data_IF_482106095974
#
_entry.id   IF_482106095974
#
_cell.length_a   1.000
_cell.length_b   1.000
_cell.length_c   1.000
_cell.angle_alpha   90.00
_cell.angle_beta   90.00
_cell.angle_gamma   90.00
#
_symmetry.space_group_name_H-M   'P 1'
#
loop_
_entity.id
_entity.type
_entity.pdbx_description
1 polymer ?
#
# COMPACT_ATOMS: atom_id res chain seq x y z
N UNK A 1 -31.20 -29.71 -18.74
CA UNK A 1 -29.86 -29.28 -18.81
C UNK A 1 -29.70 -27.80 -18.31
N UNK A 2 -29.75 -27.72 -17.36
CA UNK A 2 -29.16 -26.17 -16.50
C UNK A 2 -27.35 -25.98 -17.17
N UNK A 3 -27.52 -24.95 -17.62
CA UNK A 3 -25.92 -24.45 -18.10
C UNK A 3 -25.76 -23.90 -16.66
N UNK A 4 -24.70 -24.35 -16.52
CA UNK A 4 -23.91 -23.40 -15.30
C UNK A 4 -23.21 -22.25 -16.14
N UNK A 5 -23.81 -21.51 -16.00
CA UNK A 5 -23.35 -20.49 -16.95
C UNK A 5 -22.29 -19.61 -15.31
N UNK A 6 -20.85 -20.43 -15.18
CA UNK A 6 -20.12 -19.67 -14.57
C UNK A 6 -19.51 -18.42 -15.63
N UNK A 7 -20.43 -17.11 -15.66
CA UNK A 7 -19.94 -16.01 -15.44
C UNK A 7 -18.91 -15.21 -14.39
N UNK A 8 -17.93 -15.50 -15.51
CA UNK A 8 -16.56 -14.33 -14.52
C UNK A 8 -16.79 -13.38 -15.08
N UNK A 9 -17.12 -12.43 -14.34
CA UNK A 9 -17.46 -11.31 -14.64
C UNK A 9 -16.15 -10.68 -15.53
N UNK A 10 -16.40 -9.99 -16.82
CA UNK A 10 -15.51 -9.81 -17.77
C UNK A 10 -14.77 -8.86 -17.05
N UNK A 11 -13.36 -8.75 -17.26
CA UNK A 11 -12.68 -8.06 -16.55
C UNK A 11 -11.70 -7.49 -17.23
N UNK A 12 -12.51 -6.48 -17.78
CA UNK A 12 -11.52 -5.08 -18.14
C UNK A 12 -10.94 -4.09 -17.13
N UNK A 13 -9.47 -4.20 -17.90
CA UNK A 13 -8.12 -3.08 -17.41
C UNK A 13 -8.53 -2.03 -16.13
N UNK A 14 -7.60 -2.78 -15.03
CA UNK A 14 -7.23 -1.89 -14.14
C UNK A 14 -6.64 -0.78 -14.25
N UNK A 15 -6.86 0.31 -14.14
CA UNK A 15 -6.11 1.53 -14.35
C UNK A 15 -5.66 2.07 -13.11
N UNK A 16 -5.57 1.45 -12.16
CA UNK A 16 -5.96 2.09 -10.47
C UNK A 16 -4.61 1.46 -9.24
N UNK A 17 -4.25 2.40 -9.09
CA UNK A 17 -3.23 2.48 -8.21
C UNK A 17 -3.45 2.30 -6.34
N UNK A 18 -3.27 1.31 -5.67
CA UNK A 18 -3.94 1.96 -4.53
C UNK A 18 -3.52 3.13 -3.82
N UNK A 19 -3.72 4.00 -2.95
CA UNK A 19 -3.24 4.75 -2.07
C UNK A 19 -2.36 3.47 -1.15
N UNK A 20 -0.79 4.57 -0.40
CA UNK A 20 -0.08 3.84 0.65
C UNK A 20 -0.96 3.14 1.54
N UNK A 21 -0.19 1.60 1.44
CA UNK A 21 -0.97 0.91 2.48
C UNK A 21 -0.07 0.58 3.45
N UNK A 22 1.30 0.63 3.79
CA UNK A 22 2.25 0.77 4.31
C UNK A 22 3.31 1.25 4.13
N UNK A 23 3.95 1.76 4.90
CA UNK A 23 5.38 2.38 5.14
C UNK A 23 6.46 2.41 5.69
N UNK A 24 7.79 2.25 5.49
CA UNK A 24 8.81 2.27 6.13
C UNK A 24 9.52 3.81 5.98
N UNK A 25 9.32 4.79 6.74
CA UNK A 25 9.70 5.97 6.82
C UNK A 25 11.04 6.66 7.80
N UNK A 26 10.91 5.99 8.43
CA UNK A 26 12.42 5.81 9.29
C UNK A 26 13.27 4.26 9.48
N UNK A 27 14.68 4.00 9.32
CA UNK A 27 15.51 3.38 9.79
C UNK A 27 16.66 3.04 9.51
N UNK A 28 17.28 2.69 10.76
CA UNK A 28 18.78 2.92 10.85
C UNK A 28 19.54 2.29 9.55
N UNK A 29 20.42 2.94 8.60
CA UNK A 29 21.28 2.23 7.47
C UNK A 29 22.46 2.26 8.32
N UNK A 30 22.82 1.20 8.43
CA UNK A 30 24.29 0.90 9.52
C UNK A 30 25.88 0.38 7.78
N UNK A 31 26.58 1.12 8.27
CA UNK A 31 28.16 0.90 7.58
C UNK A 31 28.97 0.43 8.17
N UNK A 32 29.43 -0.55 7.77
CA UNK A 32 31.36 -0.98 8.37
C UNK A 32 32.09 -0.08 7.67
N UNK A 33 32.67 0.98 8.65
CA UNK A 33 33.97 1.95 8.27
C UNK A 33 35.10 1.19 7.76
N UNK A 34 36.36 1.88 6.73
CA UNK A 34 37.49 1.42 6.57
C UNK A 34 38.48 0.97 7.66
N UNK A 35 38.10 1.82 8.88
CA UNK A 35 38.80 1.92 10.30
C UNK A 35 37.98 1.07 11.39
N UNK A 36 37.11 -0.04 10.99
CA UNK A 36 36.92 -1.32 11.82
C UNK A 36 35.88 -0.68 12.86
N UNK A 37 35.36 0.20 12.60
CA UNK A 37 33.51 1.23 13.54
C UNK A 37 32.18 0.96 12.49
N UNK A 38 31.52 1.08 13.46
CA UNK A 38 30.04 0.82 12.64
C UNK A 38 29.45 1.95 12.87
N UNK A 39 29.17 2.88 11.26
CA UNK A 39 28.39 4.35 11.14
C UNK A 39 27.49 3.75 11.18
N UNK A 40 26.58 4.79 11.40
CA UNK A 40 24.61 4.76 11.24
C UNK A 40 24.25 6.28 11.03
N UNK A 41 23.56 6.26 9.69
CA UNK A 41 22.47 7.27 9.66
C UNK A 41 21.18 7.14 9.07
N UNK A 42 20.14 7.75 9.64
CA UNK A 42 18.49 7.50 9.41
C UNK A 42 18.46 7.47 7.72
N UNK A 43 17.62 6.13 7.04
CA UNK A 43 17.35 6.57 5.85
C UNK A 43 17.98 6.57 5.07
N UNK A 44 19.44 6.61 5.53
CA UNK A 44 20.75 6.22 4.92
C UNK A 44 21.84 5.48 5.06
N UNK A 45 22.32 4.50 4.31
CA UNK A 45 23.65 3.34 4.67
C UNK A 45 24.59 4.37 4.24
N UNK A 46 25.75 4.96 5.35
CA UNK A 46 26.72 5.63 5.24
C UNK A 46 27.99 4.90 4.38
N UNK A 47 28.28 6.43 3.69
CA UNK A 47 29.88 5.13 3.11
C UNK A 47 30.64 4.68 3.71
N UNK A 48 31.49 3.91 3.11
CA UNK A 48 32.47 3.18 4.01
C UNK A 48 33.76 4.02 4.70
N UNK A 49 34.23 4.56 3.73
CA UNK A 49 34.79 5.97 4.15
C UNK A 49 34.95 6.83 4.70
N UNK A 50 35.14 6.71 5.81
CA UNK A 50 34.73 7.09 7.17
C UNK A 50 34.83 8.88 6.86
N UNK A 51 35.72 9.19 5.80
CA UNK A 51 36.31 10.98 6.02
C UNK A 51 34.96 11.31 5.21
N UNK A 52 34.65 10.80 4.33
CA UNK A 52 33.40 11.12 3.62
C UNK A 52 32.03 11.44 4.40
N UNK A 53 32.13 10.51 5.35
CA UNK A 53 30.75 11.02 6.31
C UNK A 53 31.07 12.40 7.07
N UNK A 54 32.09 12.58 7.70
CA UNK A 54 32.68 13.36 8.13
C UNK A 54 32.52 15.14 7.48
N UNK A 55 32.58 15.11 6.04
CA UNK A 55 32.49 16.23 5.32
C UNK A 55 31.40 16.57 4.87
N UNK A 56 30.41 15.91 5.15
CA UNK A 56 28.92 16.42 4.68
C UNK A 56 27.74 16.45 6.00
N UNK A 57 27.74 17.86 6.24
CA UNK A 57 26.67 18.14 7.29
C UNK A 57 25.25 17.34 6.95
N UNK A 58 24.73 16.64 8.49
CA UNK A 58 23.54 15.34 7.81
C UNK A 58 22.54 15.80 7.85
N UNK A 59 21.85 16.89 6.98
CA UNK A 59 20.67 17.21 6.70
C UNK A 59 20.06 16.30 5.42
N UNK A 60 18.81 16.48 4.74
CA UNK A 60 18.50 16.08 3.99
C UNK A 60 18.97 15.92 3.02
N UNK A 61 20.14 16.40 2.33
CA UNK A 61 20.86 16.39 1.25
C UNK A 61 22.03 15.86 1.09
N UNK A 62 21.81 15.12 2.20
CA UNK A 62 23.17 14.36 2.35
C UNK A 62 23.06 12.62 1.60
N UNK A 63 23.99 12.30 0.64
CA UNK A 63 23.75 10.81 -0.08
C UNK A 63 24.62 10.09 0.70
N UNK A 64 24.43 8.58 0.42
CA UNK A 64 25.05 7.64 1.34
C UNK A 64 25.30 6.73 0.15
N UNK A 65 26.02 5.67 0.45
CA UNK A 65 25.96 4.68 -0.13
C UNK A 65 24.53 3.80 -1.22
N UNK A 66 23.58 3.97 0.00
CA UNK A 66 22.00 3.94 -0.41
C UNK A 66 21.51 4.95 0.41
N UNK A 67 20.58 5.36 0.34
CA UNK A 67 19.63 6.19 0.83
C UNK A 67 17.78 5.89 0.64
N UNK A 68 16.85 6.48 1.23
CA UNK A 68 15.79 6.78 0.88
C UNK A 68 14.82 7.27 1.92
N UNK A 69 13.72 8.13 1.31
CA UNK A 69 13.04 8.86 2.25
C UNK A 69 11.45 7.93 2.51
N UNK A 70 11.65 7.12 1.51
CA UNK A 70 10.35 6.18 2.52
C UNK A 70 10.33 4.71 1.88
N UNK A 71 10.25 3.90 1.87
CA UNK A 71 9.34 3.03 1.55
C UNK A 71 8.13 2.48 1.60
N UNK A 72 7.43 2.14 0.47
CA UNK A 72 5.71 1.99 0.40
C UNK A 72 5.50 1.39 -0.18
N UNK A 73 4.32 0.44 0.25
CA UNK A 73 3.89 -1.11 -0.36
C UNK A 73 2.47 -0.11 -1.22
N UNK A 74 1.94 -0.41 -2.34
CA UNK A 74 0.60 0.02 -2.58
C UNK A 74 0.31 -1.55 -3.30
N UNK A 75 -0.97 -1.50 -3.93
CA UNK A 75 -1.61 -2.68 -4.84
C UNK A 75 -2.08 -2.17 -5.91
N UNK A 76 -1.91 -3.15 -6.51
CA UNK A 76 -2.43 -2.77 -7.97
C UNK A 76 -3.04 -4.46 -8.43
N UNK A 77 -4.22 -4.12 -9.07
CA UNK A 77 -4.75 -5.58 -10.15
C UNK A 77 -3.77 -5.78 -11.77
N UNK A 78 -3.79 -6.73 -11.61
CA UNK A 78 -3.30 -7.29 -13.25
C UNK A 78 -4.05 -8.02 -13.68
N UNK A 79 -4.84 -8.14 -14.32
CA UNK A 79 -6.62 -9.07 -15.38
C UNK A 79 -7.13 -9.46 -13.34
N UNK A 80 -7.40 -10.35 -13.10
CA UNK A 80 -8.11 -11.19 -11.77
C UNK A 80 -6.76 -11.38 -10.76
N UNK A 81 -5.28 -11.35 -10.95
CA UNK A 81 -4.36 -11.47 -9.98
C UNK A 81 -4.29 -10.27 -9.16
N UNK A 82 -3.93 -10.14 -7.90
CA UNK A 82 -3.25 -9.14 -6.70
C UNK A 82 -1.85 -9.00 -6.87
N UNK A 83 -1.45 -7.54 -7.28
CA UNK A 83 0.02 -7.48 -7.34
C UNK A 83 0.59 -6.53 -6.00
N UNK A 84 1.42 -6.18 -5.53
CA UNK A 84 2.12 -5.03 -4.65
C UNK A 84 3.40 -4.19 -5.54
N UNK A 85 2.58 -3.48 -5.16
CA UNK A 85 3.88 -1.83 -5.75
C UNK A 85 4.60 -1.78 -4.62
N UNK A 86 5.93 -2.31 -4.67
CA UNK A 86 7.03 -1.47 -3.77
C UNK A 86 7.69 -0.10 -4.15
N UNK A 87 7.60 0.52 -3.45
CA UNK A 87 8.07 1.93 -4.06
C UNK A 87 9.03 2.34 -2.81
N UNK A 88 10.26 2.87 -3.84
CA UNK A 88 11.42 3.55 -2.99
C UNK A 88 11.42 4.91 -3.22
N UNK A 89 11.08 5.68 -2.98
CA UNK A 89 11.17 6.89 -2.70
C UNK A 89 12.37 7.76 -2.27
N UNK A 90 13.42 8.28 -2.93
CA UNK A 90 14.84 8.80 -2.76
C UNK A 90 15.43 10.12 -3.10
N UNK A 91 16.57 10.38 -2.66
CA UNK A 91 17.05 11.95 -3.39
C UNK A 91 17.95 10.95 -4.64
N UNK A 92 17.60 12.29 -5.07
CA UNK A 92 18.87 12.07 -6.37
C UNK A 92 19.50 13.00 -6.98
N UNK A 93 19.61 13.18 -8.18
CA UNK A 93 20.46 14.51 -8.77
C UNK A 93 21.26 14.42 -10.11
N UNK A 94 21.89 15.25 -10.74
CA UNK A 94 22.39 15.61 -12.12
C UNK A 94 23.73 16.91 -11.97
N UNK A 95 24.11 16.49 -12.64
CA UNK A 95 25.24 17.59 -13.07
C UNK A 95 25.34 18.47 -13.97
N UNK A 96 25.29 19.54 -14.07
CA UNK A 96 24.95 20.42 -15.92
C UNK A 96 26.03 20.44 -16.07
N UNK A 97 27.20 20.39 -15.69
CA UNK A 97 28.70 19.90 -16.43
C UNK A 97 29.93 19.20 -15.58
N UNK A 98 30.70 18.87 -16.27
CA UNK A 98 31.83 17.87 -15.58
C UNK A 98 32.85 18.22 -14.85
N UNK A 99 33.27 19.49 -15.15
CA UNK A 99 34.20 20.49 -14.38
C UNK A 99 34.23 21.16 -12.95
N UNK A 100 32.93 21.19 -12.83
CA UNK A 100 33.01 22.19 -11.49
C UNK A 100 31.21 21.79 -10.62
N UNK A 101 31.78 20.71 -9.45
CA UNK A 101 30.37 20.27 -8.64
C UNK A 101 29.21 21.26 -8.24
N UNK A 102 29.38 22.93 -8.67
CA UNK A 102 28.54 23.82 -8.25
C UNK A 102 27.41 24.08 -8.32
N UNK A 103 26.97 23.17 -9.73
CA UNK A 103 25.49 22.94 -10.28
C UNK A 103 25.03 21.89 -9.68
N UNK A 104 25.05 21.57 -8.82
CA UNK A 104 23.80 19.81 -8.79
C UNK A 104 22.88 20.11 -8.54
N UNK A 105 21.61 19.73 -9.30
CA UNK A 105 20.25 19.97 -9.28
C UNK A 105 19.94 18.77 -8.48
N UNK A 106 19.09 18.75 -7.07
CA UNK A 106 18.59 17.22 -6.59
C UNK A 106 17.29 17.71 -7.18
N UNK A 107 16.39 16.37 -6.76
CA UNK A 107 15.29 15.88 -7.38
C UNK A 107 15.02 14.58 -6.71
N UNK A 108 13.69 14.34 -6.17
CA UNK A 108 13.65 13.24 -5.80
C UNK A 108 12.97 11.99 -6.86
N UNK A 109 13.57 10.71 -6.56
CA UNK A 109 13.23 9.59 -7.63
C UNK A 109 12.55 9.10 -7.02
N UNK A 110 11.72 8.05 -7.34
CA UNK A 110 11.52 6.97 -7.34
C UNK A 110 11.77 5.43 -8.01
N UNK A 111 11.92 4.38 -7.48
CA UNK A 111 12.40 3.18 -8.06
C UNK A 111 10.74 2.18 -7.41
N UNK A 112 10.50 1.21 -7.96
CA UNK A 112 9.47 0.21 -7.98
C UNK A 112 9.87 -1.16 -8.55
N UNK A 113 9.28 -1.64 -7.90
CA UNK A 113 9.05 -3.48 -7.97
C UNK A 113 7.63 -3.69 -8.04
N UNK A 114 7.14 -4.37 -9.04
CA UNK A 114 5.58 -4.79 -8.89
C UNK A 114 5.53 -5.97 -9.07
N UNK A 115 5.15 -6.85 -7.56
CA UNK A 115 5.30 -8.70 -7.91
C UNK A 115 3.93 -9.17 -6.79
N UNK A 116 3.97 -9.96 -7.39
CA UNK A 116 2.49 -10.62 -6.63
C UNK A 116 2.44 -10.75 -5.12
N UNK A 117 1.02 -10.57 -4.67
CA UNK A 117 0.88 -10.04 -3.25
C UNK A 117 0.85 -11.34 -2.60
N UNK A 118 0.90 -12.25 -2.68
CA UNK A 118 1.19 -13.93 -2.08
C UNK A 118 2.25 -13.76 -1.59
N UNK A 119 3.36 -13.34 -2.19
CA UNK A 119 5.00 -13.20 -1.97
C UNK A 119 5.23 -12.43 -0.78
N UNK A 120 4.33 -11.50 0.34
CA UNK A 120 4.53 -10.96 0.98
C UNK A 120 4.30 -11.61 2.48
N UNK A 121 3.15 -13.11 1.93
CA UNK A 121 3.77 -13.83 3.21
C UNK A 121 4.79 -14.76 3.11
N UNK A 122 5.76 -14.67 2.35
CA UNK A 122 7.12 -15.30 2.22
C UNK A 122 8.10 -14.58 2.93
N UNK A 123 7.72 -12.81 2.78
CA UNK A 123 8.70 -12.20 3.57
C UNK A 123 8.18 -12.23 5.24
N UNK A 124 7.32 -12.31 5.59
CA UNK A 124 6.60 -12.41 6.56
C UNK A 124 5.85 -13.68 6.94
N UNK A 125 6.84 -14.66 7.16
CA UNK A 125 5.43 -16.01 7.62
C UNK A 125 4.69 -16.16 8.75
N UNK A 126 4.11 -16.84 9.49
CA UNK A 126 3.37 -16.98 10.67
C UNK A 126 4.45 -17.51 11.70
N UNK A 127 5.54 -18.12 11.12
CA UNK A 127 6.52 -18.79 12.48
C UNK A 127 7.92 -18.22 12.01
N UNK A 128 8.06 -17.01 12.09
CA UNK A 128 9.20 -16.31 11.87
C UNK A 128 10.01 -16.81 13.09
N UNK A 129 11.61 -17.23 12.13
CA UNK A 129 12.75 -17.97 13.00
C UNK A 129 13.36 -16.27 13.35
N UNK A 130 13.65 -16.52 14.56
CA UNK A 130 14.52 -15.20 14.80
C UNK A 130 16.48 -15.71 15.41
N UNK A 131 17.63 -14.88 14.50
CA UNK A 131 18.60 -14.82 14.50
C UNK A 131 18.98 -15.53 13.19
N UNK A 132 18.27 -16.18 12.69
CA UNK A 132 18.45 -16.76 11.09
C UNK A 132 17.67 -15.72 10.20
N UNK A 133 19.07 -15.63 9.12
CA UNK A 133 18.64 -14.70 7.72
C UNK A 133 17.91 -15.81 7.19
N UNK A 134 17.30 -15.03 6.29
CA UNK A 134 16.48 -15.42 5.04
C UNK A 134 15.91 -13.99 3.57
N UNK A 135 16.19 -14.43 2.55
CA UNK A 135 16.31 -13.94 1.58
C UNK A 135 14.13 -14.62 0.73
N UNK A 136 13.98 -13.40 0.22
CA UNK A 136 12.72 -13.40 -0.83
C UNK A 136 13.34 -13.13 -2.35
N UNK A 137 12.73 -14.20 -3.56
CA UNK A 137 12.77 -13.65 -4.63
C UNK A 137 11.47 -13.45 -4.97
N UNK A 138 11.50 -12.06 -5.47
CA UNK A 138 9.80 -11.61 -5.31
C UNK A 138 9.55 -11.33 -6.64
N UNK A 139 10.12 -12.14 -7.33
CA UNK A 139 9.95 -12.48 -8.77
C UNK A 139 9.59 -11.96 -9.48
N UNK A 140 9.47 -10.68 -9.86
CA UNK A 140 9.05 -9.01 -9.73
C UNK A 140 8.74 -9.38 -11.71
N UNK A 141 7.29 -8.62 -11.63
CA UNK A 141 6.81 -8.73 -12.62
C UNK A 141 7.11 -7.58 -13.51
N UNK A 142 7.10 -6.22 -12.39
CA UNK A 142 7.80 -5.44 -13.38
C UNK A 142 9.03 -4.16 -12.41
N UNK A 143 10.05 -3.81 -12.88
CA UNK A 143 10.64 -3.63 -12.21
C UNK A 143 11.17 -1.48 -13.26
N UNK A 144 11.08 -0.63 -11.91
CA UNK A 144 11.17 0.75 -13.13
C UNK A 144 11.81 1.69 -12.14
N UNK A 145 11.85 2.82 -12.87
CA UNK A 145 12.68 3.73 -12.36
C UNK A 145 11.99 5.15 -12.75
N UNK A 146 11.61 6.31 -11.77
CA UNK A 146 10.85 7.22 -12.36
C UNK A 146 11.48 8.84 -11.62
N UNK A 147 12.25 9.29 -12.45
CA UNK A 147 13.28 10.23 -11.61
C UNK A 147 12.41 11.84 -11.55
N UNK A 148 12.51 12.47 -10.64
CA UNK A 148 11.79 14.12 -10.98
C UNK A 148 10.51 13.97 -10.91
N UNK A 149 9.52 12.77 -10.05
CA UNK A 149 8.33 12.86 -10.23
C UNK A 149 7.62 13.25 -9.24
N UNK A 150 8.22 14.51 -8.96
CA UNK A 150 7.73 15.90 -8.37
C UNK A 150 7.13 16.49 -9.62
N UNK A 151 7.82 17.13 -10.51
CA UNK A 151 7.85 17.67 -11.68
C UNK A 151 6.37 17.21 -12.52
N UNK A 152 4.91 18.10 -12.18
CA UNK A 152 3.98 17.66 -13.03
C UNK A 152 4.39 17.70 -14.67
N UNK A 153 4.40 16.76 -15.04
CA UNK A 153 4.74 16.44 -16.69
C UNK A 153 3.20 17.24 -17.61
N UNK A 154 3.26 18.34 -17.60
CA UNK A 154 2.32 19.05 -18.31
C UNK A 154 3.09 19.14 -19.51
N UNK A 155 3.01 17.88 -20.42
CA UNK A 155 3.32 17.87 -21.38
C UNK A 155 2.53 18.39 -22.48
N UNK A 156 2.90 19.77 -23.01
CA UNK A 156 2.10 20.67 -24.20
C UNK A 156 1.85 19.92 -25.54
N UNK A 157 1.44 18.66 -25.41
CA UNK A 157 0.55 17.95 -26.36
C UNK A 157 -0.64 17.09 -25.97
N UNK A 158 -2.07 17.80 -26.45
CA UNK A 158 -3.57 17.65 -26.39
C UNK A 158 -3.49 15.67 -25.76
N UNK A 159 -3.07 15.54 -24.66
CA UNK A 159 -3.55 13.82 -24.56
C UNK A 159 -5.10 14.09 -24.43
N UNK A 160 -5.57 13.77 -25.58
CA UNK A 160 -7.44 12.90 -25.94
C UNK A 160 -6.76 11.60 -25.01
N UNK A 161 -7.45 11.88 -23.98
CA UNK A 161 -7.70 11.05 -23.03
C UNK A 161 -8.99 10.11 -24.06
N UNK A 162 -8.97 8.55 -24.90
CA UNK A 162 -9.78 8.36 -25.68
C UNK A 162 -11.02 8.37 -24.42
N UNK A 163 -12.31 8.77 -24.81
CA UNK A 163 -13.55 8.99 -24.32
C UNK A 163 -14.01 7.62 -24.12
N UNK A 164 -13.86 8.10 -22.83
CA UNK A 164 -14.98 7.05 -21.69
C UNK A 164 -16.32 7.74 -21.72
N UNK A 165 -16.84 8.50 -22.41
CA UNK A 165 -18.15 8.37 -22.76
C UNK A 165 -18.93 7.27 -21.52
N UNK A 166 -19.45 7.51 -20.71
CA UNK A 166 -20.72 8.36 -20.06
C UNK A 166 -20.61 8.15 -18.69
N UNK A 167 -21.26 9.33 -18.20
CA UNK A 167 -21.78 9.60 -16.53
C UNK A 167 -20.95 9.92 -15.62
N UNK A 168 -20.92 11.26 -15.73
CA UNK A 168 -21.05 12.26 -14.35
C UNK A 168 -19.48 12.44 -14.06
N UNK A 169 -18.88 13.27 -14.61
CA UNK A 169 -17.62 14.22 -14.01
C UNK A 169 -18.46 14.96 -12.95
N UNK A 170 -17.43 15.18 -11.68
CA UNK A 170 -17.48 15.43 -10.52
C UNK A 170 -16.34 15.04 -9.59
N UNK A 171 -15.78 15.99 -9.34
CA UNK A 171 -14.65 16.01 -8.54
C UNK A 171 -13.80 15.13 -7.47
N UNK A 172 -13.62 13.93 -8.34
CA UNK A 172 -12.54 13.38 -6.67
C UNK A 172 -11.26 14.35 -7.00
N UNK A 173 -10.75 14.60 -5.96
CA UNK A 173 -8.99 15.53 -5.45
C UNK A 173 -7.84 14.55 -6.32
N UNK A 174 -7.83 14.38 -6.92
CA UNK A 174 -6.58 13.66 -7.84
C UNK A 174 -5.59 14.61 -7.23
N UNK A 175 -4.79 14.84 -6.02
CA UNK A 175 -3.80 14.95 -5.63
C UNK A 175 -2.96 14.02 -5.61
N UNK A 176 -2.87 12.96 -6.52
CA UNK A 176 -2.15 11.86 -6.35
C UNK A 176 -1.24 12.38 -7.07
N UNK A 177 0.33 11.75 -6.55
CA UNK A 177 1.42 12.19 -7.53
C UNK A 177 1.41 12.06 -8.54
N UNK A 178 2.17 12.66 -9.78
CA UNK A 178 2.03 12.20 -11.46
C UNK A 178 2.52 10.78 -11.27
N UNK A 179 3.66 10.15 -10.46
CA UNK A 179 4.37 8.86 -10.79
C UNK A 179 3.16 8.07 -11.20
N UNK A 180 2.27 7.77 -9.96
CA UNK A 180 0.89 6.80 -9.96
C UNK A 180 0.53 6.25 -11.32
N UNK A 181 0.28 7.19 -12.55
CA UNK A 181 -0.05 7.11 -13.98
C UNK A 181 1.03 6.81 -14.81
N UNK A 182 2.27 7.12 -14.15
CA UNK A 182 3.45 6.81 -15.26
C UNK A 182 3.48 4.83 -14.92
N UNK A 183 3.70 4.56 -13.41
CA UNK A 183 3.62 3.30 -13.44
C UNK A 183 2.41 2.25 -14.08
N UNK A 184 1.20 2.92 -13.79
CA UNK A 184 0.24 1.97 -14.26
C UNK A 184 0.54 1.58 -15.70
N UNK A 185 0.69 2.81 -16.92
CA UNK A 185 1.58 2.99 -17.90
C UNK A 185 2.29 1.42 -18.57
N UNK A 186 3.73 1.58 -17.65
CA UNK A 186 4.33 0.83 -17.66
C UNK A 186 3.49 -0.63 -17.38
N UNK A 187 2.99 -0.89 -16.63
CA UNK A 187 2.06 -2.43 -15.98
C UNK A 187 1.42 -2.37 -17.28
N UNK A 188 0.28 -1.31 -18.30
CA UNK A 188 -0.23 -1.80 -19.00
C UNK A 188 0.77 -1.95 -20.44
N UNK A 189 2.20 -1.20 -20.57
CA UNK A 189 2.85 -1.59 -21.43
C UNK A 189 3.66 -2.89 -21.44
N UNK A 190 3.87 -3.45 -20.54
CA UNK A 190 3.96 -4.53 -20.06
C UNK A 190 3.23 -6.05 -20.40
N UNK A 191 1.86 -5.57 -20.17
CA UNK A 191 0.82 -6.47 -20.60
C UNK A 191 0.15 -6.35 -21.65
N UNK A 192 0.50 -5.04 -22.29
CA UNK A 192 0.26 -5.37 -24.07
C UNK A 192 1.70 -6.47 -24.55
N UNK A 193 2.57 -6.27 -24.11
CA UNK A 193 3.90 -7.21 -24.76
C UNK A 193 4.71 -5.83 -25.14
N UNK A 194 4.58 -4.59 -24.88
CA UNK A 194 5.47 -3.25 -25.64
C UNK A 194 6.75 -3.36 -25.15
N UNK A 195 6.92 -3.70 -24.02
CA UNK A 195 8.25 -3.74 -22.68
C UNK A 195 7.95 -4.74 -22.12
N UNK A 196 9.96 -5.46 -22.67
CA UNK A 196 10.10 -6.34 -20.94
C UNK A 196 10.72 -5.91 -20.36
N UNK A 197 10.41 -6.86 -18.98
CA UNK A 197 11.67 -6.16 -17.70
C UNK A 197 11.76 -7.75 -17.20
N UNK A 198 13.57 -7.97 -17.50
CA UNK A 198 13.88 -8.43 -16.86
C UNK A 198 14.70 -8.44 -15.41
N UNK A 199 14.58 -7.34 -14.87
CA UNK A 199 14.92 -6.81 -13.75
C UNK A 199 14.10 -7.32 -12.48
N UNK A 200 14.75 -7.56 -11.34
CA UNK A 200 13.87 -8.53 -10.19
C UNK A 200 14.76 -7.81 -9.07
N UNK A 201 13.94 -8.34 -7.75
CA UNK A 201 13.92 -8.06 -6.50
C UNK A 201 14.58 -8.99 -5.49
N UNK A 202 15.57 -9.33 -4.80
CA UNK A 202 15.65 -9.98 -3.88
C UNK A 202 15.54 -9.62 -2.29
N UNK A 203 14.63 -9.80 -1.84
CA UNK A 203 14.73 -8.71 -0.22
C UNK A 203 15.25 -9.71 0.73
N UNK A 204 16.57 -8.99 1.16
CA UNK A 204 16.94 -10.01 2.42
C UNK A 204 16.34 -9.67 3.83
N UNK A 205 16.42 -10.43 4.46
CA UNK A 205 15.56 -9.91 6.07
C UNK A 205 16.55 -11.10 7.06
N UNK A 206 16.68 -10.33 8.27
CA UNK A 206 17.58 -10.57 10.05
C UNK A 206 16.40 -10.53 10.51
N UNK A 207 15.39 -11.27 10.58
CA UNK A 207 15.20 -11.00 12.19
C UNK A 207 15.90 -11.07 13.52
N UNK A 208 16.08 -10.08 14.20
CA UNK A 208 17.00 -10.57 15.75
C UNK A 208 16.54 -10.57 16.91
N UNK A 209 16.40 -11.42 17.50
CA UNK A 209 15.94 -11.07 18.99
C UNK A 209 16.96 -11.33 20.02
N UNK A 210 16.97 -10.64 20.97
CA UNK A 210 17.83 -10.15 21.96
C UNK A 210 17.37 -9.68 23.37
N UNK A 211 17.88 -9.94 24.46
CA UNK A 211 16.95 -9.71 25.62
C UNK A 211 16.48 -8.58 25.39
N UNK A 212 17.10 -7.56 25.33
CA UNK A 212 16.36 -5.73 25.10
C UNK A 212 15.53 -5.51 24.30
N UNK A 213 15.97 -6.19 22.85
CA UNK A 213 15.49 -5.89 21.38
C UNK A 213 14.99 -6.45 20.55
N UNK A 214 14.02 -6.57 20.04
CA UNK A 214 14.13 -6.86 18.64
C UNK A 214 13.82 -6.31 17.32
N UNK A 215 14.56 -6.86 16.71
CA UNK A 215 14.97 -5.95 15.30
C UNK A 215 14.65 -6.64 13.82
N UNK A 216 14.43 -5.84 12.97
CA UNK A 216 14.77 -6.26 12.02
C UNK A 216 15.76 -5.76 10.72
N UNK A 217 16.53 -6.49 9.78
CA UNK A 217 17.85 -5.78 9.42
C UNK A 217 17.06 -6.39 8.24
N UNK A 218 17.49 -5.51 7.57
CA UNK A 218 16.76 -6.01 5.61
C UNK A 218 17.99 -5.11 4.85
N UNK A 219 18.16 -5.93 3.76
CA UNK A 219 18.22 -5.32 2.60
C UNK A 219 17.33 -5.65 1.06
N UNK A 220 17.55 -4.47 0.22
CA UNK A 220 17.69 -4.76 -1.34
C UNK A 220 18.16 -5.10 -2.18
N UNK A 221 17.93 -6.38 -2.84
CA UNK A 221 19.32 -6.73 -3.57
C UNK A 221 18.37 -6.46 -4.89
N UNK A 222 18.85 -5.58 -5.65
CA UNK A 222 18.67 -6.17 -7.39
C UNK A 222 19.24 -6.51 -8.06
N UNK A 223 18.28 -7.60 -8.92
CA UNK A 223 19.31 -8.59 -10.24
C UNK A 223 18.04 -8.85 -11.19
N UNK A 224 18.84 -9.78 -11.64
CA UNK A 224 17.65 -10.09 -12.93
C UNK A 224 17.21 -11.58 -12.65
N UNK A 225 16.11 -11.33 -13.42
CA UNK A 225 15.38 -12.68 -13.71
C UNK A 225 16.34 -13.92 -14.20
N UNK A 226 17.49 -14.46 -13.49
CA UNK A 226 18.15 -15.24 -13.85
C UNK A 226 18.36 -16.66 -12.99
N UNK A 227 17.58 -17.99 -13.35
CA UNK A 227 17.52 -19.13 -12.03
C UNK A 227 19.23 -19.26 -10.96
N UNK A 228 20.22 -19.11 -12.39
CA UNK A 228 21.29 -19.75 -11.72
C UNK A 228 22.11 -18.28 -10.76
N UNK A 229 21.43 -17.09 -11.36
CA UNK A 229 22.06 -16.10 -10.78
C UNK A 229 21.32 -15.83 -9.17
N UNK A 230 20.11 -16.20 -9.10
CA UNK A 230 19.19 -16.24 -7.99
C UNK A 230 19.43 -17.27 -7.16
N UNK A 231 19.61 -18.52 -7.67
CA UNK A 231 20.14 -19.60 -6.66
C UNK A 231 21.38 -19.36 -6.00
N UNK A 232 22.53 -18.53 -7.07
CA UNK A 232 23.83 -18.24 -6.22
C UNK A 232 23.33 -17.26 -5.19
N UNK A 233 23.02 -16.10 -5.29
CA UNK A 233 22.14 -15.12 -4.18
C UNK A 233 21.79 -15.36 -3.24
N UNK A 234 20.52 -16.62 -2.65
CA UNK A 234 19.74 -17.27 -2.16
C UNK A 234 20.43 -18.27 -1.38
N UNK A 235 21.80 -18.83 -2.11
CA UNK A 235 22.55 -19.99 -0.82
C UNK A 235 22.39 -19.29 0.65
N UNK A 236 22.20 -20.12 1.59
CA UNK A 236 22.31 -20.14 3.19
C UNK A 236 23.53 -19.21 3.21
N UNK A 237 24.54 -20.58 2.78
CA UNK A 237 26.02 -20.25 3.39
C UNK A 237 26.74 -18.87 3.74
N UNK A 238 25.89 -17.87 2.54
CA UNK A 238 26.06 -16.59 2.57
C UNK A 238 25.22 -15.68 3.41
N UNK A 239 24.65 -15.90 3.54
CA UNK A 239 23.01 -15.21 4.32
C UNK A 239 23.78 -14.53 5.88
N UNK A 240 24.31 -15.18 6.34
CA UNK A 240 25.20 -13.89 7.70
C UNK A 240 26.03 -12.89 7.07
N UNK A 241 27.18 -13.11 6.06
CA UNK A 241 27.95 -12.13 5.99
C UNK A 241 27.74 -11.28 4.57
N UNK A 242 26.08 -11.47 4.49
CA UNK A 242 25.27 -10.48 3.67
C UNK A 242 25.24 -9.04 4.42
N UNK A 243 25.04 -9.41 5.65
CA UNK A 243 24.70 -8.17 6.77
C UNK A 243 26.08 -7.77 7.70
N UNK A 244 27.30 -8.22 6.94
CA UNK A 244 28.44 -8.13 7.24
C UNK A 244 28.61 -6.62 7.29
N UNK A 245 28.37 -6.22 5.84
CA UNK A 245 29.42 -4.53 5.49
C UNK A 245 27.97 -3.48 5.76
N UNK A 246 26.71 -4.03 5.69
CA UNK A 246 25.86 -2.86 5.44
C UNK A 246 24.75 -3.32 5.66
N UNK A 247 23.61 -2.95 5.87
CA UNK A 247 22.06 -3.23 6.29
C UNK A 247 21.83 -2.02 6.54
N UNK A 248 20.18 -2.28 6.07
CA UNK A 248 18.66 -1.22 7.25
C UNK A 248 18.40 -1.70 8.64
N UNK A 249 18.00 -1.21 9.52
CA UNK A 249 17.88 -1.72 10.70
C UNK A 249 16.84 -1.19 11.38
N UNK A 250 15.88 -1.55 11.82
CA UNK A 250 14.00 -0.99 12.25
C UNK A 250 13.72 -2.14 13.75
N UNK A 251 12.70 -1.37 14.43
CA UNK A 251 12.12 -2.27 15.07
C UNK A 251 11.54 -3.62 14.68
N UNK A 252 11.60 -4.62 14.69
CA UNK A 252 10.88 -5.55 14.19
C UNK A 252 9.50 -5.33 14.42
N UNK A 253 9.00 -4.98 15.39
CA UNK A 253 7.29 -4.48 15.36
C UNK A 253 6.52 -3.90 13.74
N UNK A 254 7.52 -3.12 13.66
CA UNK A 254 7.59 -1.73 12.43
C UNK A 254 7.46 -2.38 11.28
N UNK A 255 8.84 -3.39 11.14
CA UNK A 255 8.62 -4.22 9.49
C UNK A 255 7.83 -5.42 9.83
N UNK A 256 7.40 -5.62 10.77
CA UNK A 256 6.09 -6.86 10.43
C UNK A 256 5.14 -6.00 10.55
N UNK A 257 4.65 -4.55 10.90
CA UNK A 257 3.23 -3.69 11.09
C UNK A 257 3.43 -3.37 9.29
N UNK A 258 4.87 -3.01 8.45
CA UNK A 258 4.89 -3.21 7.15
C UNK A 258 4.50 -3.90 6.06
N UNK A 259 4.35 -5.25 6.62
CA UNK A 259 4.41 -6.47 5.79
C UNK A 259 2.90 -6.93 6.07
N UNK A 260 2.82 -6.96 7.37
CA UNK A 260 1.27 -7.26 7.97
C UNK A 260 -0.05 -6.42 7.49
N UNK A 261 0.09 -4.73 7.89
CA UNK A 261 -1.06 -4.27 7.24
C UNK A 261 -1.27 -4.13 5.78
N UNK A 262 0.15 -4.25 4.75
CA UNK A 262 -0.66 -4.49 2.87
C UNK A 262 -1.20 -6.05 3.00
N UNK A 263 -0.73 -6.99 3.90
CA UNK A 263 -1.40 -8.67 3.71
C UNK A 263 -2.94 -8.21 4.23
N UNK A 264 -3.55 -7.48 4.99
CA UNK A 264 -4.58 -7.34 5.39
C UNK A 264 -5.33 -6.85 4.30
N UNK A 265 -4.87 -6.39 3.10
CA UNK A 265 -5.92 -5.97 1.51
C UNK A 265 -5.85 -7.04 0.49
N UNK A 266 -4.89 -8.17 1.32
CA UNK A 266 -4.97 -9.17 0.37
C UNK A 266 -6.36 -10.37 0.32
N UNK A 267 -6.74 -9.96 -0.76
CA UNK A 267 -8.19 -10.84 -0.69
C UNK A 267 -7.96 -12.40 -1.51
N UNK A 268 -7.35 -13.08 -0.60
CA UNK A 268 -7.74 -14.54 -2.14
C UNK A 268 -9.04 -14.98 -2.69
N UNK A 269 -9.17 -14.63 -3.81
CA UNK A 269 -10.08 -14.57 -4.68
C UNK A 269 -10.26 -16.35 -5.02
N UNK A 270 -11.37 -16.98 -4.28
CA UNK A 270 -11.35 -18.34 -4.37
C UNK A 270 -12.17 -18.49 -5.91
N UNK A 271 -11.74 -19.73 -6.39
CA UNK A 271 -12.19 -19.84 -7.57
C UNK A 271 -13.92 -20.90 -7.72
N UNK A 272 -14.47 -21.07 -6.29
CA UNK A 272 -15.65 -21.48 -6.24
C UNK A 272 -16.86 -21.03 -5.35
N UNK A 273 -16.68 -19.64 -5.76
CA UNK A 273 -17.49 -18.43 -5.02
C UNK A 273 -18.63 -18.14 -5.89
N UNK A 274 -20.14 -18.16 -5.50
CA UNK A 274 -21.27 -17.43 -5.91
C UNK A 274 -20.97 -16.20 -6.78
N UNK A 275 -21.98 -15.91 -7.68
CA UNK A 275 -22.01 -14.40 -8.12
C UNK A 275 -22.20 -13.39 -7.24
N UNK A 276 -22.90 -13.41 -6.10
CA UNK A 276 -22.80 -13.00 -4.89
C UNK A 276 -21.62 -12.49 -5.04
N UNK A 277 -20.80 -13.44 -3.80
CA UNK A 277 -19.69 -13.52 -2.76
C UNK A 277 -18.44 -12.69 -3.80
N UNK A 278 -18.38 -13.23 -5.41
CA UNK A 278 -17.83 -12.89 -6.11
C UNK A 278 -17.44 -11.30 -6.35
N UNK A 279 -18.80 -10.74 -6.64
CA UNK A 279 -19.07 -9.60 -6.58
C UNK A 279 -18.98 -8.78 -5.09
N UNK A 280 -19.51 -9.45 -3.96
CA UNK A 280 -18.60 -8.84 -2.93
C UNK A 280 -16.91 -8.38 -2.80
N UNK A 281 -16.47 -9.56 -2.87
CA UNK A 281 -15.07 -9.46 -2.63
C UNK A 281 -14.61 -8.40 -3.68
N UNK A 282 -14.79 -8.57 -4.56
CA UNK A 282 -14.62 -7.25 -6.05
C UNK A 282 -14.87 -5.87 -5.69
N UNK A 283 -15.84 -5.66 -4.81
CA UNK A 283 -16.69 -4.45 -3.97
C UNK A 283 -15.47 -4.20 -3.41
N UNK A 284 -15.25 -4.86 -2.53
CA UNK A 284 -14.06 -4.85 -1.31
C UNK A 284 -13.25 -4.19 -1.82
N UNK A 285 -12.51 -5.12 -3.00
CA UNK A 285 -11.07 -4.78 -3.67
C UNK A 285 -10.96 -3.64 -3.86
N UNK A 286 -11.94 -3.40 -5.34
CA UNK A 286 -12.27 -1.89 -5.38
C UNK A 286 -12.21 -0.62 -4.69
N UNK A 287 -12.81 -1.04 -3.67
CA UNK A 287 -13.19 -0.23 -2.67
C UNK A 287 -11.50 0.18 -1.37
N UNK A 288 -10.59 -0.85 -1.51
CA UNK A 288 -9.43 -0.91 -1.01
C UNK A 288 -8.91 -0.33 -1.40
N UNK A 289 -8.64 -0.18 -3.27
CA UNK A 289 -8.22 0.58 -4.42
C UNK A 289 -8.51 2.29 -4.48
N UNK A 290 -9.58 2.49 -3.63
CA UNK A 290 -9.76 3.86 -4.17
C UNK A 290 -10.91 3.73 -5.33
N UNK A 291 -11.09 2.79 -6.04
CA UNK A 291 -12.43 3.16 -6.76
C UNK A 291 -13.45 2.92 -6.51
N UNK A 292 -14.40 4.20 -5.86
CA UNK A 292 -15.35 3.92 -5.29
C UNK A 292 -16.66 3.66 -6.00
N UNK A 293 -15.95 4.28 -7.47
CA UNK A 293 -17.03 3.68 -8.84
C UNK A 293 -17.56 2.72 -9.12
N UNK A 294 -16.58 1.71 -9.27
CA UNK A 294 -16.19 0.22 -9.87
C UNK A 294 -16.73 -0.64 -8.12
N UNK A 295 -16.52 -0.08 -7.12
CA UNK A 295 -16.38 -0.62 -5.83
C UNK A 295 -18.67 -0.51 -5.46
N UNK A 296 -19.02 0.72 -5.85
CA UNK A 296 -20.65 0.94 -5.85
C UNK A 296 -21.01 0.10 -7.41
N UNK A 297 -20.78 0.12 -8.51
CA UNK A 297 -21.18 -1.29 -9.04
C UNK A 297 -20.84 -2.89 -8.58
N UNK A 298 -20.38 -3.19 -8.06
CA UNK A 298 -19.93 -4.08 -7.64
C UNK A 298 -20.53 -4.62 -6.51
N UNK A 299 -20.71 -3.91 -5.40
CA UNK A 299 -21.58 -3.71 -4.42
C UNK A 299 -23.52 -3.74 -4.91
N UNK A 300 -23.52 -3.40 -5.94
CA UNK A 300 -24.73 -2.98 -6.84
C UNK A 300 -25.26 -4.38 -6.99
N UNK A 301 -24.35 -4.89 -8.03
CA UNK A 301 -24.40 -6.28 -8.46
C UNK A 301 -24.56 -7.68 -7.78
N UNK A 302 -24.20 -7.59 -6.71
CA UNK A 302 -23.90 -8.27 -5.82
C UNK A 302 -25.29 -8.35 -4.52
N UNK A 303 -26.10 -6.76 -4.59
CA UNK A 303 -26.84 -7.11 -3.80
C UNK A 303 -28.13 -7.47 -5.01
N UNK A 304 -27.89 -7.21 -6.09
CA UNK A 304 -29.42 -8.08 -7.34
C UNK A 304 -29.29 -9.41 -7.41
N UNK A 305 -28.30 -9.83 -7.28
CA UNK A 305 -28.17 -11.32 -6.87
C UNK A 305 -28.83 -11.93 -5.57
N UNK A 306 -28.41 -11.52 -4.55
CA UNK A 306 -29.42 -11.64 -3.19
C UNK A 306 -29.61 -10.76 -3.21
N UNK A 307 -31.25 -10.07 -3.51
CA UNK A 307 -31.82 -8.82 -2.70
C UNK A 307 -32.17 -8.87 -1.37
N UNK A 308 -32.29 -10.31 -0.64
CA UNK A 308 -32.44 -10.92 0.80
C UNK A 308 -31.17 -10.90 1.74
N UNK A 309 -30.26 -10.63 1.08
CA UNK A 309 -29.05 -10.91 2.14
C UNK A 309 -29.16 -10.39 3.36
N UNK A 310 -28.93 -11.11 4.47
CA UNK A 310 -28.73 -11.02 5.97
C UNK A 310 -27.12 -10.20 6.54
N UNK A 311 -26.06 -10.46 5.61
CA UNK A 311 -25.03 -9.49 5.68
C UNK A 311 -24.92 -8.30 5.82
N UNK A 312 -24.73 -7.71 7.15
CA UNK A 312 -24.23 -6.06 7.16
C UNK A 312 -23.27 -5.63 6.50
N UNK A 313 -21.87 -6.45 6.27
CA UNK A 313 -20.88 -5.79 5.87
C UNK A 313 -21.16 -5.38 4.29
N UNK A 314 -22.12 -5.93 3.30
CA UNK A 314 -22.10 -5.42 2.12
C UNK A 314 -22.94 -3.98 2.23
N UNK A 315 -23.21 -3.63 2.70
CA UNK A 315 -24.46 -2.18 3.30
C UNK A 315 -23.17 -1.34 3.91
N UNK A 316 -22.47 -1.73 4.63
CA UNK A 316 -20.76 -1.38 5.43
C UNK A 316 -20.36 -0.80 4.52
N UNK A 317 -19.81 -1.25 3.34
CA UNK A 317 -18.83 -1.03 2.40
C UNK A 317 -19.34 -0.14 1.66
N UNK A 318 -20.75 -0.76 1.05
CA UNK A 318 -21.57 0.27 -0.27
C UNK A 318 -21.90 1.78 0.76
N UNK A 319 -22.11 2.03 1.77
CA UNK A 319 -22.05 3.06 2.56
C UNK A 319 -20.83 3.90 2.34
N UNK A 320 -20.04 2.75 2.92
CA UNK A 320 -18.64 3.60 3.18
C UNK A 320 -18.07 4.34 2.12
N UNK A 321 -18.35 3.76 0.69
CA UNK A 321 -18.31 3.98 -0.79
C UNK A 321 -18.69 5.05 -0.77
N UNK A 322 -19.91 5.24 -0.81
CA UNK A 322 -21.00 6.44 -0.86
C UNK A 322 -20.44 7.62 -0.10
N UNK A 323 -19.89 7.17 0.99
CA UNK A 323 -19.48 8.05 2.27
C UNK A 323 -18.25 8.87 1.46
N UNK A 324 -17.43 8.19 0.63
CA UNK A 324 -16.24 8.67 0.10
C UNK A 324 -16.67 9.15 -0.99
N UNK A 325 -17.59 8.80 -1.64
CA UNK A 325 -18.18 9.47 -3.26
C UNK A 325 -18.89 11.17 -2.80
N UNK A 326 -18.81 11.79 -1.21
CA UNK A 326 -19.71 12.42 -0.93
C UNK A 326 -21.11 12.47 -1.20
N UNK A 327 -21.68 10.93 -1.58
CA UNK A 327 -23.49 10.65 -1.66
C UNK A 327 -23.54 10.53 0.13
N UNK A 328 -23.52 11.60 0.77
CA UNK A 328 -23.76 10.81 2.32
C UNK A 328 -25.22 10.81 2.65
N UNK A 329 -26.11 11.39 2.18
CA UNK A 329 -27.49 10.82 2.40
C UNK A 329 -27.88 9.23 1.74
N UNK A 330 -27.07 8.70 0.73
CA UNK A 330 -27.54 7.20 0.61
C UNK A 330 -26.64 6.23 1.16
N UNK A 331 -25.58 6.86 1.55
CA UNK A 331 -24.65 6.31 2.75
C UNK A 331 -25.14 6.32 3.79
N UNK A 332 -25.94 7.16 4.25
CA UNK A 332 -26.56 7.15 5.73
C UNK A 332 -27.93 5.95 5.51
N UNK A 333 -28.50 6.06 4.63
CA UNK A 333 -29.75 5.28 4.51
C UNK A 333 -28.49 3.07 4.22
N UNK A 334 -27.66 3.06 3.88
CA UNK A 334 -26.84 2.14 3.86
C UNK A 334 -26.38 1.93 5.23
N UNK A 335 -26.07 2.58 6.07
CA UNK A 335 -25.32 2.39 7.51
C UNK A 335 -26.48 2.02 8.24
N UNK A 336 -28.07 2.59 7.93
CA UNK A 336 -28.96 2.35 9.02
C UNK A 336 -29.47 0.73 8.51
N UNK A 337 -28.97 0.26 7.46
CA UNK A 337 -29.89 -0.71 6.90
C UNK A 337 -28.12 -1.86 7.14
N UNK A 338 -27.58 -1.31 7.45
CA UNK A 338 -26.45 -2.31 8.26
C UNK A 338 -26.38 -2.27 9.84
N UNK A 339 -26.97 -1.30 10.38
CA UNK A 339 -26.98 -1.19 11.41
C UNK A 339 -28.76 -2.34 12.32
N UNK A 340 -29.18 -2.51 11.14
CA UNK A 340 -30.34 -3.06 11.22
C UNK A 340 -30.30 -4.87 11.66
N UNK A 341 -29.11 -5.35 10.44
CA UNK A 341 -28.73 -6.57 10.17
C UNK A 341 -27.60 -6.74 11.74
N UNK A 342 -28.09 -7.38 12.51
CA UNK A 342 -26.97 -7.91 13.50
C UNK A 342 -25.95 -8.93 13.24
N UNK A 343 -25.26 -8.63 13.61
CA UNK A 343 -24.12 -9.63 13.62
C UNK A 343 -24.08 -11.05 14.41
N UNK A 344 -24.14 -12.28 13.01
CA UNK A 344 -24.06 -13.27 13.50
C UNK A 344 -22.82 -13.61 14.33
N UNK A 345 -21.69 -13.12 14.01
CA UNK A 345 -20.01 -14.10 15.01
C UNK A 345 -19.83 -12.67 15.65
N UNK A 346 -19.43 -13.23 16.91
CA UNK A 346 -18.67 -12.39 17.77
C UNK A 346 -17.86 -11.13 16.92
N UNK A 347 -16.77 -12.05 16.30
CA UNK A 347 -15.60 -11.39 15.33
C UNK A 347 -16.20 -9.74 14.20
N UNK A 348 -17.40 -10.16 14.07
CA UNK A 348 -17.75 -9.05 13.16
C UNK A 348 -18.45 -8.14 13.94
N UNK A 349 -18.47 -8.07 15.16
CA UNK A 349 -19.14 -6.81 16.06
C UNK A 349 -18.48 -5.59 16.05
N UNK A 350 -17.32 -5.71 16.52
CA UNK A 350 -16.37 -4.02 16.35
C UNK A 350 -16.40 -3.91 14.31
N UNK A 351 -16.80 -4.04 13.15
CA UNK A 351 -17.53 -4.07 12.00
C UNK A 351 -18.71 -3.16 11.98
N UNK A 352 -19.49 -4.15 12.79
CA UNK A 352 -21.23 -3.54 13.23
C UNK A 352 -20.96 -1.58 14.24
N UNK A 353 -20.35 -2.49 14.81
CA UNK A 353 -20.19 -1.10 16.06
C UNK A 353 -20.01 0.17 14.83
N UNK A 354 -18.45 -0.10 14.16
CA UNK A 354 -18.04 1.22 13.24
C UNK A 354 -18.91 1.77 12.19
N UNK A 355 -20.26 1.23 11.97
CA UNK A 355 -21.17 1.65 10.95
C UNK A 355 -21.99 2.83 11.99
N UNK A 356 -22.17 3.11 13.29
CA UNK A 356 -22.75 3.92 14.22
C UNK A 356 -21.40 5.03 13.38
N UNK A 357 -20.33 5.11 13.66
CA UNK A 357 -19.18 6.27 13.63
C UNK A 357 -19.30 6.83 12.37
N UNK A 358 -19.08 5.69 11.36
CA UNK A 358 -19.54 6.24 9.90
C UNK A 358 -20.85 6.92 9.84
N UNK A 359 -21.96 6.27 10.17
CA UNK A 359 -22.78 7.08 10.02
C UNK A 359 -23.19 8.79 10.54
N UNK A 360 -22.64 8.86 11.69
CA UNK A 360 -21.91 10.01 12.52
C UNK A 360 -21.47 10.86 11.44
N UNK A 361 -20.31 10.28 10.58
CA UNK A 361 -19.47 11.06 10.00
C UNK A 361 -20.44 11.57 8.96
N UNK A 362 -21.32 10.58 8.00
CA UNK A 362 -22.23 10.97 7.11
C UNK A 362 -23.27 11.99 7.57
N UNK A 363 -23.61 11.55 8.61
CA UNK A 363 -24.61 12.77 9.17
C UNK A 363 -24.11 14.23 9.52
N UNK A 364 -23.31 14.06 10.05
CA UNK A 364 -21.99 15.55 9.70
C UNK A 364 -22.01 16.28 8.61
N UNK A 365 -21.89 16.06 7.29
CA UNK A 365 -21.55 16.44 6.10
C UNK A 365 -23.07 16.58 5.38
N UNK A 366 -23.94 16.12 5.71
CA UNK A 366 -25.64 16.60 5.67
C UNK A 366 -26.41 17.57 6.62
N UNK A 367 -25.37 18.09 7.45
CA UNK A 367 -25.65 19.21 8.01
C UNK A 367 -26.58 18.78 9.48
N UNK A 368 -26.32 17.47 9.87
CA UNK A 368 -27.26 16.96 10.73
C UNK A 368 -25.63 16.40 12.53
N UNK A 369 -26.04 17.17 12.87
CA UNK A 369 -24.73 17.35 13.98
C UNK A 369 -25.11 16.57 15.49
N UNK A 370 -26.56 17.15 15.46
CA UNK A 370 -26.98 16.24 16.34
C UNK A 370 -26.84 14.57 17.06
N UNK A 371 -27.69 14.59 15.45
CA UNK A 371 -27.60 12.60 15.04
C UNK A 371 -25.75 12.34 14.92
N UNK A 372 -24.94 13.36 14.35
CA UNK A 372 -23.80 12.31 14.75
C UNK A 372 -23.38 12.23 16.10
N UNK A 373 -23.81 13.82 16.81
CA UNK A 373 -22.59 13.11 18.11
C UNK A 373 -23.78 11.87 19.01
N UNK A 374 -24.38 11.89 18.50
CA UNK A 374 -25.17 10.69 18.77
C UNK A 374 -24.80 9.15 18.41
N UNK A 375 -24.46 9.25 17.23
CA UNK A 375 -24.03 8.64 16.52
C UNK A 375 -22.88 8.00 17.40
N UNK A 376 -21.28 8.46 17.09
CA UNK A 376 -20.56 8.92 17.71
C UNK A 376 -20.27 8.44 19.22
N UNK A 377 -21.65 8.80 20.02
CA UNK A 377 -21.32 8.58 21.58
C UNK A 377 -21.50 7.08 21.40
N UNK A 378 -22.78 6.69 20.66
CA UNK A 378 -22.88 5.05 20.79
C UNK A 378 -22.06 4.28 20.34
N UNK A 379 -21.53 4.52 19.12
CA UNK A 379 -20.14 4.09 19.13
C UNK A 379 -18.61 3.63 19.93
N UNK A 380 -18.53 5.10 20.50
CA UNK A 380 -18.06 5.05 21.52
C UNK A 380 -18.44 4.61 22.98
N UNK A 381 -19.26 4.12 23.65
CA UNK A 381 -19.99 3.33 24.29
C UNK A 381 -19.98 2.40 24.28
N UNK A 382 -19.64 1.40 22.80
CA UNK A 382 -19.43 0.12 22.30
C UNK A 382 -18.40 -0.11 21.97
N UNK A 383 -17.55 0.78 22.17
CA UNK A 383 -15.92 0.23 22.09
C UNK A 383 -15.09 1.00 21.61
N UNK A 384 -15.76 1.49 20.60
CA UNK A 384 -14.95 2.09 19.11
C UNK A 384 -14.26 3.65 19.51
N UNK A 385 -12.93 2.90 20.49
CA UNK A 385 -12.33 4.31 20.86
C UNK A 385 -12.00 5.63 19.91
N UNK A 386 -11.72 5.53 18.32
CA UNK A 386 -11.74 6.40 17.93
C UNK A 386 -12.65 7.11 17.49
N UNK A 387 -13.87 7.46 18.12
CA UNK A 387 -14.88 8.40 18.10
C UNK A 387 -14.60 9.33 19.29
N UNK A 388 -13.87 8.73 20.06
CA UNK A 388 -13.69 10.22 21.06
C UNK A 388 -12.97 11.61 20.90
N UNK A 389 -12.09 11.61 20.25
CA UNK A 389 -11.17 12.41 19.54
C UNK A 389 -13.14 13.47 19.04
N UNK A 390 -13.64 12.86 17.83
CA UNK A 390 -15.08 13.36 17.18
C UNK A 390 -16.14 14.03 18.52
N UNK A 391 -16.32 13.21 19.47
CA UNK A 391 -16.91 13.74 20.49
C UNK A 391 -16.32 15.14 21.36
N UNK A 392 -14.86 15.32 21.46
CA UNK A 392 -14.17 15.89 22.06
C UNK A 392 -14.54 17.41 21.26
N UNK A 393 -14.17 17.08 19.83
CA UNK A 393 -14.14 18.03 18.75
C UNK A 393 -15.61 18.54 18.04
N UNK A 394 -16.24 17.56 17.97
CA UNK A 394 -17.64 18.30 17.39
C UNK A 394 -18.44 18.66 18.30
N UNK A 395 -18.65 17.74 19.36
CA UNK A 395 -19.78 17.48 20.50
C UNK A 395 -19.19 18.41 21.61
N UNK A 396 -18.21 18.59 22.28
CA UNK A 396 -17.75 19.91 23.35
C UNK A 396 -18.13 18.63 24.32
N UNK A 397 -17.92 17.21 24.06
CA UNK A 397 -17.81 16.33 25.56
C UNK A 397 -16.40 16.47 25.74
N UNK A 398 -15.89 16.06 27.39
CA UNK A 398 -14.93 16.15 27.88
C UNK A 398 -15.02 14.67 28.42
N UNK A 399 -13.93 13.83 27.74
CA UNK A 399 -14.44 12.11 28.15
C UNK A 399 -13.56 12.09 29.07
N UNK A 400 -13.78 11.15 30.18
CA UNK A 400 -12.99 10.88 31.44
C UNK A 400 -11.99 10.32 30.80
#
# INVERSE_FOLDING_TARGET
>A
MVSDGQTTPNLEDFSIMSPVQSGIYDAKGWAMQDNGTWAFDYNRIPFTDSRSNNVRPGGLNDLGQDNFISLELHKIMIDDEQYNVLVKKYLDGEFEFGYLQRNWTFYNSIEFWVFKSKKLKELMPEDVKFNIPYLVNLECYLTGKIKNYEKTVFTDKKLRLANYSTGVVNNFQTNESPYYDQIIRQVQDRKLGKTVSDGNLILAIYPIKSTDKEVARFKLIRNYRHDNLNRIQMSPDNWKDLFAENFYEVDFNIFNNFIQQSLMYYIEMDKALTAYDANLQWGILRYQMGDYIGALEAFNKALAENPKTDDFMIYSYRGNTRSKMGLHTDAIADFDKALLLRPKKILDYPNWIRNYFNRGVAKYYVNNGTGACEDWKKAYDLGYGSASEYLYDFCGMKLP
#
